data_IF_749528234783
#
_entry.id   IF_749528234783
#
_cell.length_a   1.000
_cell.length_b   1.000
_cell.length_c   1.000
_cell.angle_alpha   90.00
_cell.angle_beta   90.00
_cell.angle_gamma   90.00
#
_symmetry.space_group_name_H-M   'P 1'
#
loop_
_entity.id
_entity.type
_entity.pdbx_description
1 polymer ?
#
# COMPACT_ATOMS: atom_id res chain seq x y z
N UNK A 1 -4.36 8.64 -22.07
CA UNK A 1 -3.10 9.41 -21.32
C UNK A 1 -3.53 7.49 -20.04
N UNK A 2 -4.96 7.86 -19.57
CA UNK A 2 -4.67 6.75 -18.55
C UNK A 2 -4.62 5.51 -18.70
N UNK A 3 -4.97 4.88 -20.18
CA UNK A 3 -4.97 3.88 -20.64
C UNK A 3 -3.42 3.22 -21.04
N UNK A 4 -2.46 4.43 -21.13
CA UNK A 4 -1.12 3.98 -21.05
C UNK A 4 -0.19 3.99 -19.66
N UNK A 5 -1.02 4.69 -18.57
CA UNK A 5 -0.35 4.37 -17.22
C UNK A 5 -0.88 3.05 -16.66
N UNK A 6 -1.92 2.33 -16.90
CA UNK A 6 -2.53 1.19 -16.77
C UNK A 6 -1.67 0.00 -17.42
N UNK A 7 -1.41 -0.05 -18.43
CA UNK A 7 -0.66 -0.68 -19.57
C UNK A 7 0.84 -1.08 -18.70
N UNK A 8 1.60 0.22 -18.66
CA UNK A 8 2.65 0.18 -17.79
C UNK A 8 3.12 -0.44 -16.52
N UNK A 9 1.83 -0.09 -15.15
CA UNK A 9 1.56 -0.45 -14.19
C UNK A 9 1.23 -1.91 -14.36
N UNK A 10 0.45 -2.21 -15.02
CA UNK A 10 0.15 -3.84 -15.36
C UNK A 10 1.54 -5.00 -15.50
N UNK A 11 2.33 -3.84 -16.28
CA UNK A 11 3.61 -4.86 -16.98
C UNK A 11 4.71 -4.78 -15.98
N UNK A 12 4.71 -3.87 -15.47
CA UNK A 12 5.71 -3.95 -13.91
C UNK A 12 5.41 -4.67 -12.88
N UNK A 13 3.99 -4.51 -12.39
CA UNK A 13 4.03 -5.71 -11.59
C UNK A 13 3.41 -6.84 -12.07
N UNK A 14 3.83 -7.06 -13.01
CA UNK A 14 3.95 -8.80 -13.56
C UNK A 14 5.29 -9.25 -13.84
N UNK A 15 5.82 -8.29 -13.84
CA UNK A 15 7.81 -8.58 -14.05
C UNK A 15 8.02 -8.64 -12.82
N UNK A 16 7.33 -7.90 -11.63
CA UNK A 16 7.86 -7.88 -9.91
C UNK A 16 7.10 -9.22 -9.66
N UNK A 17 5.83 -9.83 -10.22
CA UNK A 17 5.75 -10.91 -9.64
C UNK A 17 6.59 -12.08 -10.02
N UNK A 18 6.74 -12.36 -11.43
CA UNK A 18 7.75 -13.11 -12.04
C UNK A 18 9.11 -13.36 -11.06
N UNK A 19 9.69 -12.19 -11.22
CA UNK A 19 11.36 -11.68 -10.55
C UNK A 19 10.51 -11.92 -8.87
N UNK A 20 9.95 -11.61 -8.17
CA UNK A 20 9.69 -11.90 -6.56
C UNK A 20 10.29 -12.48 -5.70
N UNK A 21 11.11 -13.97 -6.16
CA UNK A 21 11.88 -14.79 -5.61
C UNK A 21 13.17 -13.97 -5.84
N UNK A 22 13.55 -13.56 -6.78
CA UNK A 22 15.20 -12.58 -7.19
C UNK A 22 14.61 -11.32 -6.00
N UNK A 23 13.96 -11.03 -6.04
CA UNK A 23 13.94 -9.46 -5.61
C UNK A 23 13.91 -9.62 -3.76
N UNK A 24 13.22 -10.72 -3.35
CA UNK A 24 13.29 -11.40 -2.38
C UNK A 24 14.29 -11.69 -1.85
N UNK A 25 15.47 -12.87 -2.54
CA UNK A 25 16.58 -13.38 -2.30
C UNK A 25 16.24 -14.70 -1.57
N UNK A 26 14.63 -15.02 -2.08
CA UNK A 26 14.52 -16.52 -0.98
C UNK A 26 14.03 -17.71 -2.18
N UNK A 27 14.27 -18.81 -1.53
CA UNK A 27 13.47 -19.89 -3.13
C UNK A 27 11.96 -19.73 -3.28
N UNK A 28 11.71 -20.23 -4.33
CA UNK A 28 10.74 -20.23 -5.00
C UNK A 28 9.84 -20.73 -4.69
N UNK A 29 10.10 -21.56 -3.40
CA UNK A 29 9.28 -22.11 -2.33
C UNK A 29 8.82 -21.63 -1.42
N UNK A 30 9.22 -20.81 -0.87
CA UNK A 30 9.48 -20.35 0.13
C UNK A 30 7.54 -19.40 0.37
N UNK A 31 6.94 -19.28 1.65
CA UNK A 31 5.25 -18.79 1.73
C UNK A 31 5.59 -17.00 1.59
N UNK A 32 6.81 -16.90 1.84
CA UNK A 32 7.07 -15.27 1.95
C UNK A 32 6.90 -14.41 0.34
N UNK A 33 7.47 -15.55 -0.76
CA UNK A 33 7.52 -15.00 -1.46
C UNK A 33 5.87 -15.82 -2.46
N UNK A 34 5.62 -16.26 -2.34
CA UNK A 34 4.06 -16.78 -2.21
C UNK A 34 2.79 -15.55 -1.77
N UNK A 35 3.14 -14.84 -0.54
CA UNK A 35 2.62 -14.16 0.09
C UNK A 35 2.87 -12.49 -1.12
N UNK A 36 4.57 -12.51 -1.29
CA UNK A 36 4.59 -11.08 -2.11
C UNK A 36 4.10 -10.92 -3.66
N UNK A 37 3.96 -12.61 -4.05
CA UNK A 37 3.07 -12.94 -5.56
C UNK A 37 1.46 -12.45 -5.32
N UNK A 38 0.65 -13.13 -4.03
CA UNK A 38 -0.63 -13.17 -4.11
C UNK A 38 -0.84 -11.64 -3.54
N UNK A 39 0.27 -10.82 -3.02
CA UNK A 39 -0.72 -9.42 -2.69
C UNK A 39 -0.21 -8.58 -4.02
N UNK A 40 0.49 -8.61 -4.82
CA UNK A 40 0.81 -8.22 -6.15
C UNK A 40 -0.49 -8.40 -7.55
N UNK A 41 -0.76 -9.71 -7.23
CA UNK A 41 -2.21 -9.78 -8.06
C UNK A 41 -3.45 -9.59 -7.74
N UNK A 42 -3.49 -9.59 -6.08
CA UNK A 42 -4.77 -8.90 -5.61
C UNK A 42 -4.73 -7.08 -6.23
N UNK A 43 -3.22 -6.43 -6.13
CA UNK A 43 -3.15 -5.22 -6.34
C UNK A 43 -3.61 -5.22 -7.97
N UNK A 44 -3.29 -6.49 -8.52
CA UNK A 44 -3.18 -5.97 -10.34
C UNK A 44 -5.12 -5.84 -10.09
N UNK A 45 -5.98 -7.26 -9.51
CA UNK A 45 -7.09 -7.20 -9.68
C UNK A 45 -7.84 -5.96 -9.34
N UNK A 46 -7.36 -5.24 -8.37
CA UNK A 46 -8.12 -3.90 -7.90
C UNK A 46 -8.04 -3.25 -8.93
N UNK A 47 -6.73 -2.47 -9.76
CA UNK A 47 -5.94 -1.64 -10.54
C UNK A 47 -6.99 -2.14 -11.55
N UNK A 48 -7.08 -3.18 -12.50
CA UNK A 48 -7.69 -3.43 -13.11
C UNK A 48 -8.98 -3.68 -13.08
N UNK A 49 -9.54 -3.88 -12.12
CA UNK A 49 -11.46 -3.75 -11.82
C UNK A 49 -11.78 -2.14 -11.60
N UNK A 50 -10.92 -1.67 -10.91
CA UNK A 50 -11.02 0.45 -11.00
C UNK A 50 -11.25 0.47 -11.91
N UNK A 51 -10.22 0.78 -13.31
CA UNK A 51 -10.26 1.14 -14.57
C UNK A 51 -11.84 0.17 -15.25
N UNK A 52 -12.19 -0.95 -15.59
CA UNK A 52 -13.12 -1.15 -15.35
C UNK A 52 -14.54 -0.75 -15.38
N UNK A 53 -14.07 -0.45 -13.49
CA UNK A 53 -15.88 0.24 -13.18
C UNK A 53 -16.12 1.43 -14.04
N UNK A 54 -14.77 2.32 -13.91
CA UNK A 54 -14.58 3.80 -14.31
C UNK A 54 -14.95 4.08 -15.46
N UNK A 55 -14.94 2.70 -16.76
CA UNK A 55 -14.79 2.27 -18.21
C UNK A 55 -16.43 2.40 -18.65
N UNK A 56 -16.83 1.89 -17.93
CA UNK A 56 -18.19 1.19 -17.87
C UNK A 56 -19.52 2.23 -17.04
N UNK A 57 -19.31 3.13 -16.78
CA UNK A 57 -20.12 3.78 -16.36
C UNK A 57 -21.36 3.87 -15.07
N UNK A 58 -21.07 3.40 -14.04
CA UNK A 58 -21.96 2.04 -13.02
C UNK A 58 -22.36 3.33 -12.26
N UNK A 59 -22.16 4.46 -12.64
CA UNK A 59 -22.97 5.70 -11.82
C UNK A 59 -24.42 5.50 -12.09
N UNK A 60 -25.01 4.80 -12.85
CA UNK A 60 -26.35 4.15 -13.13
C UNK A 60 -26.93 3.37 -12.43
N UNK A 61 -26.32 2.79 -11.81
CA UNK A 61 -26.90 1.15 -10.97
C UNK A 61 -26.87 1.16 -9.72
N UNK A 62 -26.97 2.33 -8.72
CA UNK A 62 -27.36 2.69 -7.48
C UNK A 62 -27.42 4.28 -7.60
N UNK A 63 -28.63 4.31 -6.08
CA UNK A 63 -28.69 5.93 -5.90
C UNK A 63 -27.04 6.03 -5.46
N UNK A 64 -27.08 7.74 -6.00
CA UNK A 64 -25.62 8.05 -5.10
C UNK A 64 -25.07 8.00 -3.91
N UNK A 65 -26.23 8.52 -3.18
CA UNK A 65 -25.41 8.12 -1.46
C UNK A 65 -25.26 6.40 -1.56
N UNK A 66 -25.88 5.54 -1.98
CA UNK A 66 -25.28 4.41 -1.39
C UNK A 66 -23.77 3.17 -2.45
N UNK A 67 -24.22 4.15 -3.70
CA UNK A 67 -23.09 3.73 -4.27
C UNK A 67 -21.63 4.32 -3.39
N UNK A 68 -21.28 5.63 -3.11
CA UNK A 68 -20.35 6.05 -2.00
C UNK A 68 -20.14 5.35 -1.12
N UNK A 69 -20.98 4.89 -0.45
CA UNK A 69 -21.00 3.86 0.71
C UNK A 69 -20.35 2.61 0.53
N UNK A 70 -20.78 1.93 -0.67
CA UNK A 70 -19.84 0.92 -0.71
C UNK A 70 -18.60 0.99 -1.22
N UNK A 71 -18.29 2.15 -2.07
CA UNK A 71 -16.97 3.20 -2.52
C UNK A 71 -15.91 2.91 -1.16
N UNK A 72 -16.59 3.62 -0.41
CA UNK A 72 -16.13 3.79 1.01
C UNK A 72 -15.63 2.39 1.37
N UNK A 73 -16.82 1.35 2.00
CA UNK A 73 -16.05 0.45 2.73
C UNK A 73 -15.55 -0.38 1.50
N UNK A 74 -15.10 -0.54 0.18
CA UNK A 74 -14.06 -0.92 -0.30
C UNK A 74 -12.87 -0.59 -0.35
N UNK A 75 -12.57 0.75 -0.68
CA UNK A 75 -11.47 1.74 0.12
C UNK A 75 -10.66 1.45 1.55
N UNK A 76 -11.57 1.44 2.37
CA UNK A 76 -11.38 1.27 3.67
C UNK A 76 -10.81 -0.54 4.05
N UNK A 77 -11.79 -1.61 3.14
CA UNK A 77 -10.82 -2.75 3.24
C UNK A 77 -9.35 -2.94 2.66
N UNK A 78 -9.49 -1.99 1.68
CA UNK A 78 -8.08 -2.63 1.05
C UNK A 78 -7.09 -2.18 1.62
N UNK A 79 -7.07 -0.87 2.36
CA UNK A 79 -6.16 0.01 3.21
C UNK A 79 -5.82 -0.95 4.27
N UNK A 80 -7.14 -1.80 4.56
CA UNK A 80 -7.04 -2.79 6.33
C UNK A 80 -6.09 -3.99 5.35
N UNK A 81 -5.94 -4.49 4.50
CA UNK A 81 -5.67 -5.39 4.11
C UNK A 81 -4.23 -5.72 3.76
N UNK A 82 -3.96 -4.20 2.95
CA UNK A 82 -2.73 -4.06 2.47
C UNK A 82 -2.00 -3.68 3.61
N UNK A 83 -2.36 -2.86 4.54
CA UNK A 83 -1.71 -2.81 5.66
C UNK A 83 -1.30 -3.92 6.60
N UNK A 84 -2.21 -4.48 6.73
CA UNK A 84 -1.99 -5.77 7.20
C UNK A 84 -1.23 -6.81 7.02
N UNK A 85 -1.02 -6.51 5.47
CA UNK A 85 0.06 -7.29 4.66
C UNK A 85 0.85 -7.14 4.38
N UNK A 86 1.71 -6.19 4.85
CA UNK A 86 3.13 -5.16 4.55
C UNK A 86 4.17 -5.58 5.64
N UNK A 87 3.75 -5.94 6.84
CA UNK A 87 4.90 -6.77 7.86
C UNK A 87 4.97 -8.19 7.55
N UNK A 88 4.20 -8.87 6.57
CA UNK A 88 5.09 -10.45 6.68
C UNK A 88 5.80 -10.00 5.08
N UNK A 89 6.00 -8.84 4.64
CA UNK A 89 6.94 -9.03 3.41
C UNK A 89 8.57 -9.12 3.75
N UNK A 90 9.25 -9.60 4.00
CA UNK A 90 11.00 -9.36 4.26
C UNK A 90 11.38 -8.71 3.12
N UNK A 91 11.36 -7.43 2.67
CA UNK A 91 12.08 -6.22 1.52
C UNK A 91 13.53 -6.06 2.33
N UNK A 92 13.83 -6.31 2.82
CA UNK A 92 15.50 -6.10 4.12
C UNK A 92 16.62 -6.57 3.16
N UNK A 93 16.53 -7.56 2.69
CA UNK A 93 17.11 -8.37 2.42
C UNK A 93 18.44 -8.35 1.12
N UNK A 94 17.01 -7.89 -0.13
CA UNK A 94 17.85 -8.04 -1.09
C UNK A 94 17.37 -6.36 -2.11
N UNK A 95 16.75 -5.32 -1.19
CA UNK A 95 16.94 -4.18 -1.57
C UNK A 95 18.25 -3.74 -0.44
N UNK A 96 19.34 -4.38 -1.19
CA UNK A 96 20.74 -3.96 -0.81
C UNK A 96 20.60 -2.44 -2.19
N UNK A 97 19.98 -1.73 -2.28
CA UNK A 97 20.59 -0.61 -2.74
C UNK A 97 21.92 -0.85 -1.89
N UNK A 98 23.04 -0.05 -2.54
CA UNK A 98 24.25 0.03 -1.75
C UNK A 98 24.50 1.40 -1.10
N UNK A 99 23.40 2.45 -0.70
CA UNK A 99 22.72 3.10 -0.12
C UNK A 99 22.67 2.84 1.51
N UNK A 100 23.73 3.62 1.94
CA UNK A 100 23.89 2.99 3.78
C UNK A 100 22.80 3.39 4.45
N UNK A 101 21.63 5.06 3.60
CA UNK A 101 20.64 4.91 4.71
C UNK A 101 19.74 3.66 4.32
N UNK A 102 20.11 2.59 3.30
CA UNK A 102 18.76 1.38 3.00
C UNK A 102 19.24 0.02 3.72
N UNK A 103 20.32 0.12 4.68
CA UNK A 103 21.23 -0.85 5.47
C UNK A 103 20.01 -0.37 6.76
N UNK A 104 18.20 -1.33 5.96
CA UNK A 104 17.47 -1.50 7.07
C UNK A 104 17.34 -2.56 7.70
N UNK A 105 18.10 -2.40 9.07
CA UNK A 105 17.52 -3.60 10.28
C UNK A 105 16.31 -4.15 10.33
N UNK A 106 16.55 -5.54 9.97
CA UNK A 106 15.37 -6.63 9.91
C UNK A 106 14.15 -5.83 11.42
N UNK A 107 14.94 -5.54 12.51
CA UNK A 107 13.99 -5.22 13.51
C UNK A 107 13.52 -3.85 13.33
N UNK A 108 13.90 -2.55 12.59
CA UNK A 108 12.95 -1.35 12.28
C UNK A 108 12.36 -2.25 11.23
N UNK A 109 12.23 -2.53 10.15
CA UNK A 109 11.46 -3.06 8.56
C UNK A 109 10.70 -3.46 9.77
N UNK A 110 10.36 -4.35 10.32
CA UNK A 110 9.41 -5.20 11.23
C UNK A 110 8.71 -4.68 12.13
N UNK A 111 9.18 -3.37 13.10
CA UNK A 111 8.61 -2.18 14.03
C UNK A 111 7.75 -1.02 12.97
N UNK A 112 8.37 -0.83 12.31
CA UNK A 112 7.56 0.32 11.53
C UNK A 112 6.34 -0.50 10.39
N UNK A 113 6.77 -1.53 9.89
CA UNK A 113 5.81 -2.33 9.16
C UNK A 113 4.50 -2.59 10.03
N UNK A 114 4.77 -3.23 11.36
CA UNK A 114 3.34 -3.45 12.27
C UNK A 114 3.04 -2.40 12.38
N UNK A 115 3.77 -1.08 13.15
CA UNK A 115 3.10 0.33 13.71
C UNK A 115 1.89 0.58 11.96
N UNK A 116 2.51 0.84 10.64
CA UNK A 116 1.62 0.92 9.88
C UNK A 116 0.66 -0.31 9.33
N UNK A 117 0.49 -1.28 9.74
CA UNK A 117 -0.61 -2.59 10.29
C UNK A 117 -1.55 -1.61 10.64
N UNK A 118 -1.02 -1.65 12.14
CA UNK A 118 -2.37 -1.09 13.11
C UNK A 118 -2.93 0.58 13.10
N UNK A 119 -2.03 1.26 11.80
CA UNK A 119 -2.42 2.55 11.81
C UNK A 119 -3.48 2.51 10.86
N UNK A 120 -3.06 1.48 9.79
CA UNK A 120 -3.83 1.25 8.35
C UNK A 120 -5.63 1.07 8.86
N UNK A 121 -5.03 -0.20 9.92
CA UNK A 121 -6.62 -0.56 10.63
C UNK A 121 -7.78 0.83 10.84
N UNK A 122 -7.04 1.57 12.20
CA UNK A 122 -7.83 2.56 12.86
C UNK A 122 -7.94 3.88 11.51
N UNK A 123 -7.17 3.51 10.09
CA UNK A 123 -7.88 4.50 9.29
C UNK A 123 -9.06 4.17 8.60
N UNK A 124 -9.11 2.57 8.25
CA UNK A 124 -10.39 1.84 7.48
C UNK A 124 -11.56 2.04 8.43
N UNK A 125 -11.23 1.63 9.61
CA UNK A 125 -12.35 2.02 10.55
C UNK A 125 -12.95 3.86 10.50
N UNK A 126 -11.88 4.51 10.88
CA UNK A 126 -12.22 5.87 10.71
C UNK A 126 -13.04 6.25 9.59
N UNK A 127 -12.48 5.97 8.54
CA UNK A 127 -12.97 6.25 6.90
C UNK A 127 -14.50 5.57 6.96
N UNK A 128 -14.72 4.34 7.79
CA UNK A 128 -16.45 3.91 7.65
C UNK A 128 -16.83 4.52 8.23
N UNK A 129 -16.36 5.26 9.86
CA UNK A 129 -17.24 5.76 10.70
C UNK A 129 -17.52 7.55 10.17
N UNK A 130 -16.81 8.42 9.37
CA UNK A 130 -16.68 9.48 9.18
C UNK A 130 -17.49 9.80 8.29
N UNK A 131 -17.91 8.69 7.20
CA UNK A 131 -18.60 8.46 5.89
C UNK A 131 -20.09 8.54 6.14
N UNK A 132 -20.30 8.44 7.28
CA UNK A 132 -21.58 8.49 7.84
C UNK A 132 -21.99 9.96 8.44
N UNK A 133 -21.05 11.06 8.42
CA UNK A 133 -21.61 12.25 9.17
C UNK A 133 -20.63 13.21 7.84
N UNK A 134 -19.85 12.80 7.19
CA UNK A 134 -18.92 13.89 6.12
C UNK A 134 -19.37 13.13 4.80
N UNK A 135 -18.86 14.41 4.24
CA UNK A 135 -19.18 13.68 2.52
C UNK A 135 -17.96 12.81 1.97
N UNK A 136 -18.80 11.61 1.55
CA UNK A 136 -18.02 10.34 1.42
C UNK A 136 -16.48 10.39 0.38
N UNK A 137 -16.73 11.39 -0.53
CA UNK A 137 -15.42 11.91 -1.33
C UNK A 137 -14.59 12.08 -0.85
N UNK A 138 -14.86 13.36 0.32
CA UNK A 138 -13.49 13.90 0.94
C UNK A 138 -12.98 13.18 2.35
N UNK A 139 -14.22 12.89 3.18
CA UNK A 139 -13.49 11.64 3.62
C UNK A 139 -12.23 10.39 3.00
N UNK A 140 -12.81 9.61 1.90
CA UNK A 140 -11.51 8.87 1.58
C UNK A 140 -10.73 9.85 0.99
N UNK A 141 -10.57 10.67 0.49
CA UNK A 141 -9.29 11.79 0.17
C UNK A 141 -8.22 11.85 1.37
N UNK A 142 -8.93 12.37 2.58
CA UNK A 142 -7.86 12.58 3.56
C UNK A 142 -7.59 11.41 4.01
N UNK A 143 -7.94 10.24 4.49
CA UNK A 143 -7.65 9.09 4.96
C UNK A 143 -6.77 8.36 3.92
N UNK A 144 -6.85 8.41 2.95
CA UNK A 144 -5.79 8.23 1.85
C UNK A 144 -4.85 8.79 1.94
N UNK A 145 -4.59 9.95 2.08
CA UNK A 145 -3.37 10.92 2.27
C UNK A 145 -2.78 11.17 3.34
N UNK A 146 -3.44 10.73 4.63
CA UNK A 146 -2.96 9.99 5.93
C UNK A 146 -1.99 8.97 5.57
N UNK A 147 -2.64 8.05 5.11
CA UNK A 147 -2.33 6.62 4.85
C UNK A 147 -0.98 6.56 4.32
N UNK A 148 -1.11 7.36 3.20
CA UNK A 148 0.35 7.33 2.60
C UNK A 148 1.35 8.46 2.90
N UNK A 149 1.07 9.68 3.50
CA UNK A 149 1.77 10.22 4.15
C UNK A 149 2.77 9.99 5.20
N UNK A 150 1.87 9.69 6.33
CA UNK A 150 2.27 9.16 7.80
C UNK A 150 3.63 8.24 7.53
N UNK A 151 3.77 7.53 6.90
CA UNK A 151 4.89 6.21 6.42
C UNK A 151 6.08 6.91 6.05
N UNK A 152 5.52 8.07 4.90
CA UNK A 152 6.54 8.91 4.57
C UNK A 152 7.16 9.84 5.55
N UNK A 153 6.31 10.52 6.30
CA UNK A 153 7.19 11.63 6.89
C UNK A 153 7.72 10.42 7.95
N UNK A 154 7.29 9.63 8.65
CA UNK A 154 8.03 8.82 9.43
C UNK A 154 9.13 8.46 8.81
N UNK A 155 9.55 7.70 8.22
CA UNK A 155 10.64 7.66 7.05
C UNK A 155 11.79 8.52 7.48
N UNK A 156 11.06 9.80 6.63
CA UNK A 156 11.66 11.38 6.73
C UNK A 156 12.68 11.41 7.78
N UNK A 157 11.21 11.64 9.03
CA UNK A 157 11.80 12.12 10.44
C UNK A 157 13.05 10.85 10.91
N UNK A 158 12.92 9.35 10.81
CA UNK A 158 14.00 8.96 11.17
C UNK A 158 15.49 9.04 11.15
N UNK A 159 15.54 9.00 9.35
CA UNK A 159 17.11 9.50 8.50
C UNK A 159 17.42 10.44 8.91
N UNK A 160 16.41 11.57 8.66
CA UNK A 160 17.16 12.99 9.03
C UNK A 160 17.72 13.23 10.43
N UNK A 161 16.86 12.34 11.62
CA UNK A 161 17.75 12.31 12.94
C UNK A 161 18.90 11.10 12.85
N UNK A 162 19.11 10.19 12.61
CA UNK A 162 20.10 9.56 11.83
C UNK A 162 21.30 10.04 11.29
N UNK A 163 21.29 10.79 10.51
CA UNK A 163 22.39 11.25 9.60
C UNK A 163 22.62 13.00 10.14
N UNK A 164 21.56 13.35 11.29
CA UNK A 164 21.98 14.69 12.30
C UNK A 164 22.96 14.00 13.09
N UNK A 165 22.96 12.64 13.72
CA UNK A 165 23.58 12.02 14.75
C UNK A 165 25.11 11.86 14.16
N UNK A 166 25.37 11.47 12.85
CA UNK A 166 26.33 11.20 12.49
C UNK A 166 27.87 12.11 12.34
N UNK A 167 26.89 13.21 12.22
CA UNK A 167 27.51 14.58 11.49
C UNK A 167 28.29 15.44 13.30
N UNK A 168 28.29 14.74 13.99
CA UNK A 168 28.87 15.32 15.36
C UNK A 168 29.84 14.77 16.10
N UNK A 169 29.96 13.54 15.27
CA UNK A 169 31.59 12.60 15.85
C UNK A 169 32.65 13.58 14.34
#
# INVERSE_FOLDING_TARGET
MESVGLILLVTLSIINCINAPKTLGLSKDNPKVKTARKLQIIFLIFAIGSFIILSIGLDDIFSSGVNDKILVIINATIIMYFGNSLPKLQIYKNICASNTWAMGDEKIWKNTSKGFAYLSFFIGISMIILSFYFDANNVKTVCNFIWFALPSLYLLLYYSNKFRVTNIK
#
